data_IF_591463350252
#
_entry.id   IF_591463350252
#
_cell.length_a   1.000
_cell.length_b   1.000
_cell.length_c   1.000
_cell.angle_alpha   90.00
_cell.angle_beta   90.00
_cell.angle_gamma   90.00
#
_symmetry.space_group_name_H-M   'P 1'
#
loop_
_entity.id
_entity.type
_entity.pdbx_description
1 polymer ?
#
# COMPACT_ATOMS: atom_id res chain seq x y z
N UNK A 1 5.29 -7.34 -28.08
CA UNK A 1 3.61 -6.53 -27.70
C UNK A 1 3.23 -7.13 -26.47
N UNK A 2 2.40 -8.72 -26.89
CA UNK A 2 2.01 -8.73 -25.39
C UNK A 2 2.00 -8.96 -24.36
N UNK A 3 3.68 -9.00 -23.88
CA UNK A 3 4.29 -9.15 -22.93
C UNK A 3 4.22 -7.95 -22.33
N UNK A 4 4.63 -6.56 -23.04
CA UNK A 4 4.18 -5.27 -22.41
C UNK A 4 3.03 -5.09 -21.66
N UNK A 5 2.07 -5.31 -22.67
CA UNK A 5 0.80 -5.33 -22.62
C UNK A 5 0.61 -5.70 -20.97
N UNK A 6 0.72 -7.10 -20.71
CA UNK A 6 0.71 -8.06 -19.38
C UNK A 6 1.36 -7.56 -18.37
N UNK A 7 2.92 -6.98 -18.63
CA UNK A 7 3.21 -6.41 -16.92
C UNK A 7 2.58 -5.15 -16.78
N UNK A 8 2.40 -4.43 -17.79
CA UNK A 8 1.68 -3.21 -17.32
C UNK A 8 0.27 -3.08 -16.36
N UNK A 9 -0.22 -4.35 -17.00
CA UNK A 9 -1.69 -4.88 -16.56
C UNK A 9 -1.21 -5.40 -15.13
N UNK A 10 -0.49 -5.58 -14.87
CA UNK A 10 -0.33 -6.67 -13.36
C UNK A 10 0.51 -5.44 -12.67
N UNK A 11 0.97 -4.30 -13.02
CA UNK A 11 1.45 -3.16 -12.41
C UNK A 11 0.06 -2.30 -11.64
N UNK A 12 -0.83 -2.22 -12.57
CA UNK A 12 -2.42 -1.49 -12.34
C UNK A 12 -3.10 -2.27 -11.76
N UNK A 13 -3.12 -3.42 -11.65
CA UNK A 13 -3.44 -4.95 -10.79
C UNK A 13 -3.37 -4.63 -9.48
N UNK A 14 -2.12 -4.56 -9.06
CA UNK A 14 -1.44 -4.69 -7.90
C UNK A 14 -1.37 -3.19 -7.50
N UNK A 15 -1.77 -2.64 -7.60
CA UNK A 15 -2.32 -1.11 -7.34
C UNK A 15 -3.28 -0.80 -6.65
N UNK A 16 -4.66 -1.57 -7.46
CA UNK A 16 -5.95 -1.73 -6.72
C UNK A 16 -6.29 -2.68 -5.94
N UNK A 17 -5.48 -3.91 -6.17
CA UNK A 17 -5.90 -5.22 -5.56
C UNK A 17 -6.20 -5.23 -4.10
N UNK A 18 -5.27 -4.29 -3.57
CA UNK A 18 -6.10 -3.94 -1.48
C UNK A 18 -7.47 -3.58 -1.66
N UNK A 19 -7.75 -2.79 -2.41
CA UNK A 19 -9.47 -1.92 -2.44
C UNK A 19 -10.46 -3.05 -1.57
N UNK A 20 -10.23 -4.32 -2.23
CA UNK A 20 -11.69 -4.96 -1.26
C UNK A 20 -11.65 -5.36 -0.10
N UNK A 21 -9.98 -5.22 0.88
CA UNK A 21 -9.55 -5.82 2.09
C UNK A 21 -9.50 -4.35 2.43
N UNK A 22 -9.79 -3.63 2.14
CA UNK A 22 -9.81 -2.37 2.93
C UNK A 22 -11.05 -1.69 2.75
N UNK A 23 -12.03 -2.28 2.40
CA UNK A 23 -13.35 -2.07 1.80
C UNK A 23 -14.20 -2.89 2.95
N UNK A 24 -13.80 -3.91 3.28
CA UNK A 24 -14.42 -5.12 3.94
C UNK A 24 -13.62 -4.08 5.73
N UNK A 25 -12.71 -3.87 5.52
CA UNK A 25 -12.45 -3.22 7.56
C UNK A 25 -13.00 -2.35 7.30
N UNK A 26 -13.48 -1.18 6.48
CA UNK A 26 -14.55 0.21 6.62
C UNK A 26 -15.91 -0.86 7.10
N UNK A 27 -16.27 -1.97 6.45
CA UNK A 27 -17.81 -2.24 6.85
C UNK A 27 -17.68 -3.10 8.45
N UNK A 28 -16.39 -3.67 8.48
CA UNK A 28 -16.84 -4.60 10.26
C UNK A 28 -16.12 -3.68 10.76
N UNK A 29 -15.45 -2.52 10.62
CA UNK A 29 -15.13 -1.59 11.91
C UNK A 29 -14.50 -1.72 12.71
N UNK A 30 -13.39 -3.46 12.17
CA UNK A 30 -12.70 -4.20 13.47
C UNK A 30 -11.74 -4.70 12.53
N UNK A 31 -10.29 -4.90 13.08
CA UNK A 31 -9.50 -5.75 12.84
C UNK A 31 -9.21 -6.48 13.31
N UNK A 32 -8.94 -7.62 13.12
CA UNK A 32 -7.72 -8.29 14.09
C UNK A 32 -6.25 -7.92 14.61
N UNK A 33 -5.81 -8.08 15.54
CA UNK A 33 -4.09 -7.58 16.07
C UNK A 33 -3.50 -8.13 14.32
N UNK A 34 -3.49 -9.49 13.96
CA UNK A 34 -2.49 -10.24 13.14
C UNK A 34 -2.32 -9.67 11.96
N UNK A 35 -3.93 -9.35 11.26
CA UNK A 35 -4.48 -8.64 10.12
C UNK A 35 -3.78 -7.46 9.86
N UNK A 36 -3.75 -6.58 11.12
CA UNK A 36 -3.61 -5.52 10.97
C UNK A 36 -2.28 -4.94 10.99
N UNK A 37 -1.36 -6.26 11.66
CA UNK A 37 0.08 -6.36 11.40
C UNK A 37 0.77 -6.43 10.08
N UNK A 38 0.07 -7.76 9.16
CA UNK A 38 0.00 -7.81 8.07
C UNK A 38 0.01 -6.75 7.42
N UNK A 39 -1.27 -6.12 7.12
CA UNK A 39 -1.44 -4.88 6.27
C UNK A 39 0.08 -4.09 6.66
N UNK A 40 0.00 -3.82 7.43
CA UNK A 40 0.96 -2.72 7.92
C UNK A 40 2.13 -3.10 7.25
N UNK A 41 2.98 -4.41 7.32
CA UNK A 41 4.29 -4.80 6.86
C UNK A 41 3.82 -4.62 5.26
N UNK A 42 2.63 -5.12 4.68
CA UNK A 42 2.39 -5.24 3.04
C UNK A 42 2.79 -3.71 2.85
N UNK A 43 1.73 -3.06 3.14
CA UNK A 43 1.68 -1.51 2.80
C UNK A 43 3.33 -0.40 2.77
N UNK A 44 4.23 -1.16 4.33
CA UNK A 44 5.40 -0.78 4.24
C UNK A 44 6.40 -1.41 3.58
N UNK A 45 6.24 -2.31 3.11
CA UNK A 45 6.83 -2.98 1.41
C UNK A 45 6.95 -2.22 0.72
N UNK A 46 6.02 -1.67 0.26
CA UNK A 46 5.78 -0.92 -1.02
C UNK A 46 5.63 0.82 -0.63
N UNK A 47 6.02 1.26 0.19
CA UNK A 47 6.55 2.62 0.70
C UNK A 47 8.06 2.28 0.51
N UNK A 48 8.58 1.24 1.49
CA UNK A 48 10.23 0.65 0.74
C UNK A 48 10.67 1.17 -0.39
N UNK A 49 9.90 0.43 -1.64
CA UNK A 49 10.22 0.10 -2.94
C UNK A 49 10.03 1.83 -3.46
N UNK A 50 9.14 2.52 -3.41
CA UNK A 50 9.10 4.16 -3.27
C UNK A 50 9.85 4.79 -3.25
N UNK A 51 10.92 4.65 -2.09
CA UNK A 51 11.96 5.00 -1.48
C UNK A 51 13.08 4.23 -2.77
N UNK A 52 13.01 2.79 -2.27
CA UNK A 52 14.16 2.50 -3.32
C UNK A 52 14.05 3.48 -4.75
N UNK A 53 12.89 3.85 -5.75
CA UNK A 53 12.81 3.95 -6.73
C UNK A 53 13.25 5.85 -6.73
N UNK A 54 13.44 6.56 -5.84
CA UNK A 54 13.95 7.47 -5.52
C UNK A 54 15.52 7.69 -5.67
N UNK A 55 15.68 6.62 -4.79
CA UNK A 55 16.95 6.09 -4.59
C UNK A 55 17.68 6.28 -5.89
N UNK A 56 17.44 5.44 -6.92
CA UNK A 56 17.78 4.59 -7.98
C UNK A 56 17.57 5.98 -9.46
N UNK A 57 16.49 6.83 -8.87
CA UNK A 57 16.74 7.81 -9.56
C UNK A 57 17.86 9.17 -9.83
N UNK A 58 17.94 9.05 -8.75
CA UNK A 58 19.69 9.82 -7.95
C UNK A 58 20.51 9.43 -8.11
N UNK A 59 20.94 8.11 -8.47
CA UNK A 59 21.99 7.06 -8.42
C UNK A 59 21.79 6.86 -9.83
N UNK A 60 20.71 6.25 -10.73
CA UNK A 60 21.07 5.46 -11.95
C UNK A 60 20.19 6.18 -13.16
N UNK A 61 19.46 7.58 -12.53
CA UNK A 61 18.60 8.00 -13.45
C UNK A 61 17.48 7.43 -14.09
N UNK A 62 16.91 6.41 -13.57
CA UNK A 62 16.01 5.52 -13.83
C UNK A 62 14.58 6.60 -13.38
N UNK A 63 14.11 6.17 -14.54
CA UNK A 63 12.73 7.16 -14.67
C UNK A 63 11.88 5.69 -15.52
N UNK A 64 10.50 5.44 -14.90
CA UNK A 64 9.70 4.80 -15.30
C UNK A 64 7.84 5.22 -14.57
N UNK A 65 7.36 5.97 -15.34
CA UNK A 65 6.08 6.97 -15.03
C UNK A 65 4.71 5.73 -14.55
N UNK A 66 5.08 4.38 -15.05
CA UNK A 66 4.07 3.85 -14.94
C UNK A 66 3.80 2.93 -13.43
N UNK A 67 5.21 2.47 -13.16
CA UNK A 67 5.53 2.15 -12.06
C UNK A 67 5.20 3.24 -10.92
N UNK A 68 5.91 4.78 -10.85
CA UNK A 68 5.42 5.68 -10.05
C UNK A 68 4.28 5.80 -9.50
N UNK A 69 3.55 6.23 -10.91
CA UNK A 69 2.42 6.50 -11.02
C UNK A 69 1.67 5.26 -10.12
N UNK A 70 1.43 4.11 -10.41
CA UNK A 70 0.68 3.22 -9.72
C UNK A 70 1.37 2.84 -8.53
N UNK A 71 2.36 2.90 -7.48
CA UNK A 71 3.22 2.86 -6.93
C UNK A 71 2.77 3.80 -5.87
N UNK A 72 3.16 5.20 -6.13
CA UNK A 72 2.09 6.39 -5.38
C UNK A 72 0.75 6.11 -5.35
N UNK A 73 0.19 5.97 -5.90
CA UNK A 73 -1.80 5.50 -6.03
C UNK A 73 -1.39 4.48 -4.99
N UNK A 74 -0.51 2.82 -5.25
CA UNK A 74 -0.95 1.96 -4.44
C UNK A 74 -1.14 2.62 -2.69
N UNK A 75 0.47 2.80 -2.26
CA UNK A 75 0.98 3.64 -0.71
C UNK A 75 -0.31 4.71 -0.31
N UNK A 76 -0.40 5.69 -1.50
CA UNK A 76 -1.79 6.44 -0.92
C UNK A 76 -2.81 6.20 -0.16
N UNK A 77 -3.30 4.30 -0.93
CA UNK A 77 -4.09 3.99 -0.43
C UNK A 77 -4.09 3.24 0.92
N UNK A 78 -2.82 3.45 1.80
CA UNK A 78 -2.53 2.62 2.85
C UNK A 78 -2.46 4.01 4.07
N UNK A 79 -2.53 5.31 3.43
CA UNK A 79 -2.43 6.24 4.69
C UNK A 79 -3.41 6.49 5.62
N UNK A 80 -4.85 5.93 5.42
CA UNK A 80 -5.97 6.41 6.06
C UNK A 80 -5.49 5.25 7.40
N UNK A 81 -5.11 3.49 6.64
CA UNK A 81 -4.42 2.45 7.45
C UNK A 81 -3.78 2.75 8.52
N UNK A 82 -2.47 3.79 7.70
CA UNK A 82 -1.56 3.75 8.96
C UNK A 82 -1.47 4.85 9.68
N UNK A 83 -2.49 5.60 9.78
CA UNK A 83 -2.88 7.01 10.67
C UNK A 83 -3.45 6.22 11.88
N UNK A 84 -4.57 5.17 11.20
CA UNK A 84 -5.02 4.40 12.45
C UNK A 84 -4.17 3.62 13.16
N UNK A 85 -3.24 2.72 12.45
CA UNK A 85 -2.61 1.97 13.14
C UNK A 85 -0.95 2.53 13.95
N UNK A 86 -0.99 3.43 13.75
CA UNK A 86 0.27 4.42 14.90
C UNK A 86 -0.78 5.02 15.74
N UNK A 87 -1.68 5.66 15.47
CA UNK A 87 -2.13 6.36 17.11
C UNK A 87 -3.07 5.19 17.50
N UNK A 88 -3.30 4.31 17.25
CA UNK A 88 -4.53 3.22 18.56
C UNK A 88 -2.97 1.67 18.14
N UNK A 89 -3.05 1.30 17.19
CA UNK A 89 -2.51 -0.43 17.34
C UNK A 89 -1.13 -0.45 18.10
N UNK A 90 -0.38 0.33 17.40
CA UNK A 90 0.77 0.63 18.40
C UNK A 90 1.11 0.86 19.98
N UNK A 91 -0.12 1.76 20.51
CA UNK A 91 -0.40 1.94 21.63
C UNK A 91 -0.99 0.90 22.04
N UNK A 92 -1.39 -0.54 21.76
CA UNK A 92 -2.24 -1.78 22.38
C UNK A 92 -3.33 -1.65 22.36
N UNK A 93 -4.29 -0.44 21.82
CA UNK A 93 -5.48 -0.59 21.50
C UNK A 93 -6.00 -1.13 20.19
N UNK A 94 -7.43 -1.64 20.14
CA UNK A 94 -7.69 -2.38 18.60
C UNK A 94 -7.76 -1.32 17.44
N UNK A 95 -7.71 -2.30 16.68
CA UNK A 95 -7.90 -1.59 14.94
C UNK A 95 -9.53 -1.00 15.63
N UNK A 96 -9.92 -0.28 15.26
CA UNK A 96 -11.55 0.52 15.14
C UNK A 96 -11.64 1.84 14.51
N UNK A 97 -12.15 1.39 13.47
CA UNK A 97 -12.16 3.17 12.40
C UNK A 97 -13.69 3.95 13.44
N UNK A 98 -13.01 5.15 13.39
CA UNK A 98 -13.94 5.98 13.95
C UNK A 98 -15.52 5.96 13.47
N UNK A 99 -16.45 5.72 14.29
CA UNK A 99 -17.80 5.62 14.02
C UNK A 99 -18.78 7.01 13.06
#
# INVERSE_FOLDING_TARGET
MAGAILWTFSVYLEALAILPQLFMLTKTGEAEVITTHYLFALGAYRGLYLINWIYRYFTEGYVDWIVWVAGTIQTGLYCDFFFIYFTKVLKGAKFELPQ
#
